data_IF_038751705380
#
_entry.id   IF_038751705380
#
_cell.length_a   1.000
_cell.length_b   1.000
_cell.length_c   1.000
_cell.angle_alpha   90.00
_cell.angle_beta   90.00
_cell.angle_gamma   90.00
#
_symmetry.space_group_name_H-M   'P 1'
#
loop_
_entity.id
_entity.type
_entity.pdbx_description
1 polymer ?
#
# COMPACT_ATOMS: atom_id res chain seq x y z
N UNK A 1 13.05 -38.67 15.96
CA UNK A 1 13.76 -37.44 15.95
C UNK A 1 15.19 -37.67 15.44
N UNK A 2 15.59 -38.67 15.12
CA UNK A 2 17.03 -39.22 14.70
C UNK A 2 17.21 -39.36 13.07
N UNK A 3 16.32 -39.21 12.27
CA UNK A 3 15.85 -39.10 10.63
C UNK A 3 16.33 -37.85 10.85
N UNK A 4 16.58 -36.93 11.92
CA UNK A 4 16.49 -35.13 11.43
C UNK A 4 17.82 -34.71 11.65
N UNK A 5 18.44 -35.62 12.45
CA UNK A 5 19.85 -35.55 13.04
C UNK A 5 20.88 -34.98 11.87
N UNK A 6 21.77 -34.00 11.96
CA UNK A 6 22.46 -34.32 10.65
C UNK A 6 23.97 -35.60 11.39
N UNK A 7 24.53 -35.90 10.45
CA UNK A 7 25.92 -36.61 10.58
C UNK A 7 26.72 -36.37 11.69
N UNK A 8 27.18 -34.99 11.27
CA UNK A 8 28.03 -34.14 11.81
C UNK A 8 28.21 -33.66 13.00
N UNK A 9 26.64 -33.11 13.14
CA UNK A 9 26.09 -32.15 14.43
C UNK A 9 25.01 -32.72 14.20
N UNK A 10 24.91 -33.33 15.22
CA UNK A 10 23.44 -34.07 15.86
C UNK A 10 22.55 -33.08 16.49
N UNK A 11 22.91 -31.50 16.73
CA UNK A 11 22.39 -30.87 17.72
C UNK A 11 21.24 -29.85 15.82
N UNK A 12 21.89 -30.08 14.64
CA UNK A 12 21.58 -29.44 13.94
C UNK A 12 20.77 -30.73 12.63
N UNK A 13 19.81 -30.01 11.69
CA UNK A 13 18.60 -30.85 11.04
C UNK A 13 19.28 -31.43 9.69
N UNK A 14 18.92 -32.17 9.62
CA UNK A 14 19.67 -32.81 8.09
C UNK A 14 18.75 -32.36 6.86
N UNK A 15 19.62 -31.88 5.91
CA UNK A 15 18.58 -32.18 4.58
C UNK A 15 18.40 -33.60 3.67
N UNK A 16 17.36 -33.53 3.20
CA UNK A 16 16.52 -34.40 2.36
C UNK A 16 17.50 -35.54 1.57
N UNK A 17 17.40 -36.64 1.69
CA UNK A 17 18.38 -37.51 0.92
C UNK A 17 17.79 -38.95 0.64
N UNK A 18 17.76 -38.67 -0.82
CA UNK A 18 16.72 -39.62 -1.28
C UNK A 18 17.24 -40.82 -1.40
N UNK A 19 18.54 -40.99 -1.62
CA UNK A 19 19.03 -42.42 -0.73
C UNK A 19 19.17 -43.34 0.04
N UNK A 20 18.53 -42.73 1.50
CA UNK A 20 18.66 -42.92 2.52
C UNK A 20 17.52 -43.01 3.05
N UNK A 21 16.87 -42.56 2.87
CA UNK A 21 15.28 -42.10 3.48
C UNK A 21 14.23 -42.74 2.91
N UNK A 22 13.41 -43.62 3.21
CA UNK A 22 11.53 -44.62 2.55
C UNK A 22 11.62 -43.37 0.93
N UNK A 23 11.89 -43.99 0.38
CA UNK A 23 10.48 -43.91 -0.77
C UNK A 23 8.89 -43.08 -1.11
N UNK A 24 8.64 -42.98 0.16
CA UNK A 24 7.24 -42.26 -0.07
C UNK A 24 7.24 -41.04 -0.40
N UNK A 25 6.23 -40.58 -1.57
CA UNK A 25 5.84 -39.96 -2.36
C UNK A 25 6.03 -38.22 -2.09
N UNK A 26 5.52 -38.42 -0.41
CA UNK A 26 5.15 -36.60 0.08
C UNK A 26 6.26 -36.84 1.01
N UNK A 27 7.18 -37.99 1.29
CA UNK A 27 8.34 -36.63 2.08
C UNK A 27 8.98 -35.36 1.51
N UNK A 28 9.69 -35.87 0.74
CA UNK A 28 10.23 -34.98 -0.01
C UNK A 28 9.47 -33.64 0.04
N UNK A 29 8.15 -33.44 -0.37
CA UNK A 29 7.51 -32.27 -0.31
C UNK A 29 6.85 -32.05 1.30
N UNK A 30 6.95 -32.78 2.02
CA UNK A 30 7.07 -32.31 3.51
C UNK A 30 8.34 -32.01 4.37
N UNK A 31 9.14 -32.52 4.05
CA UNK A 31 10.61 -32.45 4.48
C UNK A 31 11.32 -31.30 5.16
N UNK A 32 11.00 -30.42 4.12
CA UNK A 32 11.18 -28.68 4.76
C UNK A 32 10.72 -28.08 6.12
N UNK A 33 9.51 -28.62 5.83
CA UNK A 33 8.43 -28.40 7.28
C UNK A 33 8.77 -28.77 8.43
N UNK A 34 8.73 -30.39 8.37
CA UNK A 34 9.50 -31.38 9.16
C UNK A 34 10.68 -30.85 9.56
N UNK A 35 12.06 -31.07 9.33
CA UNK A 35 13.36 -30.03 9.30
C UNK A 35 13.18 -29.03 9.98
N UNK A 36 12.77 -28.02 9.58
CA UNK A 36 12.16 -26.78 10.26
C UNK A 36 11.12 -27.12 11.76
N UNK A 37 10.78 -27.92 12.05
CA UNK A 37 10.39 -28.17 13.24
C UNK A 37 11.13 -28.89 13.85
N UNK A 38 11.70 -30.23 13.66
CA UNK A 38 12.71 -30.41 14.14
C UNK A 38 13.86 -29.99 14.89
N UNK A 39 14.14 -28.94 14.34
CA UNK A 39 15.45 -27.85 14.44
C UNK A 39 15.34 -27.39 15.88
N UNK A 40 13.88 -26.81 15.85
CA UNK A 40 13.53 -26.65 17.15
C UNK A 40 12.97 -27.32 19.12
N UNK A 41 13.86 -28.60 18.30
CA UNK A 41 13.88 -29.78 19.33
C UNK A 41 15.13 -30.93 19.33
N UNK A 42 16.37 -30.61 18.41
CA UNK A 42 17.33 -31.63 18.58
C UNK A 42 18.07 -31.45 19.69
N UNK A 43 18.12 -30.29 19.96
CA UNK A 43 19.20 -30.11 21.24
C UNK A 43 18.09 -30.62 22.65
N UNK A 44 19.02 -31.48 23.55
CA UNK A 44 17.84 -32.04 24.53
C UNK A 44 17.24 -30.80 25.40
N UNK A 45 17.80 -29.84 25.65
CA UNK A 45 17.63 -28.63 26.71
C UNK A 45 15.95 -28.45 25.83
N UNK A 46 15.68 -28.25 24.64
CA UNK A 46 14.83 -28.00 24.30
C UNK A 46 13.97 -28.56 23.46
N UNK A 47 14.27 -30.02 23.90
CA UNK A 47 13.20 -31.14 23.63
C UNK A 47 12.65 -31.57 25.05
N UNK A 48 13.36 -30.76 26.14
CA UNK A 48 12.58 -31.14 27.46
C UNK A 48 12.46 -29.87 27.93
N UNK A 49 12.52 -29.09 27.41
CA UNK A 49 11.59 -27.52 27.59
C UNK A 49 9.97 -27.61 26.93
N UNK A 50 10.09 -28.33 25.21
CA UNK A 50 9.03 -28.20 24.64
C UNK A 50 8.04 -29.60 25.79
N UNK A 51 8.64 -30.95 26.28
CA UNK A 51 8.05 -31.86 26.76
C UNK A 51 7.01 -31.21 27.65
N UNK A 52 7.96 -30.15 28.72
CA UNK A 52 7.47 -29.57 29.88
C UNK A 52 6.16 -28.74 29.34
N UNK A 53 6.21 -27.85 28.41
CA UNK A 53 5.45 -26.53 27.78
C UNK A 53 3.98 -27.66 27.70
N UNK A 54 4.38 -28.77 27.05
CA UNK A 54 3.49 -29.58 26.53
C UNK A 54 2.26 -30.48 27.56
N UNK A 55 3.16 -30.65 28.91
CA UNK A 55 2.88 -31.23 29.73
C UNK A 55 3.00 -32.88 29.50
N UNK A 56 3.86 -33.00 29.33
CA UNK A 56 3.95 -34.35 28.13
C UNK A 56 5.37 -35.20 28.74
N UNK A 57 5.76 -34.45 29.77
CA UNK A 57 7.23 -35.20 30.45
C UNK A 57 7.00 -35.82 31.46
N UNK A 58 5.72 -36.31 32.13
CA UNK A 58 5.30 -37.30 32.69
C UNK A 58 4.79 -38.56 32.67
N UNK A 59 4.70 -38.64 30.78
CA UNK A 59 4.48 -39.65 29.77
C UNK A 59 5.05 -40.64 29.94
N UNK A 60 4.74 -42.05 29.98
CA UNK A 60 5.97 -42.84 29.44
C UNK A 60 6.02 -43.14 28.19
N UNK A 61 7.12 -43.84 27.51
CA UNK A 61 7.19 -44.00 26.62
C UNK A 61 6.23 -45.13 25.65
N UNK A 62 5.52 -45.36 25.83
CA UNK A 62 4.49 -46.14 25.56
C UNK A 62 3.08 -45.36 25.37
N UNK A 63 2.98 -44.26 26.59
CA UNK A 63 1.61 -43.62 26.19
C UNK A 63 2.38 -42.25 25.55
N UNK A 64 3.64 -42.01 25.26
CA UNK A 64 4.08 -41.03 24.20
C UNK A 64 3.63 -41.58 23.20
N UNK A 65 3.98 -42.89 22.50
CA UNK A 65 3.97 -43.79 21.13
C UNK A 65 2.08 -44.13 20.68
N UNK A 66 1.56 -44.12 21.85
CA UNK A 66 -0.23 -44.19 21.32
C UNK A 66 -0.44 -43.07 21.29
N UNK A 67 -0.13 -41.94 22.20
CA UNK A 67 -0.67 -40.17 21.41
C UNK A 67 -0.17 -39.86 20.15
N UNK A 68 1.08 -40.17 19.75
CA UNK A 68 1.68 -40.06 18.34
C UNK A 68 0.62 -40.32 17.04
N UNK A 69 0.24 -41.10 17.57
CA UNK A 69 -0.61 -41.73 16.39
C UNK A 69 -2.02 -40.54 16.05
N UNK A 70 -2.80 -40.16 17.26
CA UNK A 70 -3.61 -39.15 17.57
C UNK A 70 -3.36 -37.77 17.12
N UNK A 71 -1.80 -37.29 17.53
CA UNK A 71 -1.34 -36.20 17.20
C UNK A 71 -1.00 -36.20 15.72
N UNK A 72 -0.17 -36.88 14.55
CA UNK A 72 -0.11 -37.09 13.45
C UNK A 72 -1.26 -37.20 12.74
N UNK A 73 -2.26 -37.80 12.94
CA UNK A 73 -3.68 -37.28 12.35
C UNK A 73 -4.30 -35.84 12.23
N UNK A 74 -4.02 -35.65 13.23
CA UNK A 74 -4.52 -33.69 13.57
C UNK A 74 -3.61 -32.82 13.29
N UNK A 75 -2.18 -33.06 12.94
CA UNK A 75 -1.30 -32.42 12.76
C UNK A 75 -1.28 -32.12 10.69
N UNK A 76 -1.67 -34.33 9.94
CA UNK A 76 -1.94 -33.79 8.63
C UNK A 76 -3.24 -32.95 8.29
N UNK A 77 -3.98 -33.33 9.01
CA UNK A 77 -5.28 -32.32 8.88
C UNK A 77 -4.69 -30.66 8.88
N UNK A 78 -4.01 -30.39 10.12
CA UNK A 78 -3.66 -28.90 9.98
C UNK A 78 -2.95 -28.55 9.08
N UNK A 79 -2.02 -29.14 8.41
CA UNK A 79 -1.02 -28.94 7.13
C UNK A 79 -1.34 -28.58 6.08
N UNK A 80 -2.68 -29.96 5.84
CA UNK A 80 -3.64 -29.63 4.54
C UNK A 80 -4.38 -28.04 4.76
N UNK A 81 -5.21 -27.83 6.11
CA UNK A 81 -5.31 -26.65 5.95
C UNK A 81 -4.79 -25.49 5.59
N UNK A 82 -3.26 -25.60 6.19
CA UNK A 82 -2.36 -24.32 6.04
C UNK A 82 -2.24 -24.40 4.87
N UNK A 83 -1.74 -25.71 3.94
CA UNK A 83 -1.67 -25.39 2.40
C UNK A 83 -2.89 -24.88 1.77
N UNK A 84 -4.23 -25.41 2.46
CA UNK A 84 -5.29 -24.81 1.35
C UNK A 84 -5.48 -23.39 1.67
N UNK A 85 -5.19 -22.75 2.97
CA UNK A 85 -5.31 -21.50 3.12
C UNK A 85 -4.58 -20.47 2.95
N UNK A 86 -2.85 -21.25 2.32
CA UNK A 86 -1.56 -20.44 1.40
C UNK A 86 -2.37 -20.96 -0.07
N UNK A 87 -3.19 -21.07 -0.64
CA UNK A 87 -3.68 -21.56 -2.16
C UNK A 87 -4.77 -20.45 -1.95
N UNK A 88 -5.51 -20.37 -1.17
CA UNK A 88 -6.80 -19.30 -0.82
C UNK A 88 -6.23 -17.95 -0.95
N UNK A 89 -4.78 -17.74 0.00
CA UNK A 89 -4.28 -16.74 0.44
C UNK A 89 -3.49 -16.09 -1.49
N UNK A 90 -4.24 -14.58 -1.95
CA UNK A 90 -3.88 -14.07 -2.83
C UNK A 90 -1.89 -13.73 -2.89
N UNK A 91 -1.51 -14.15 -3.52
CA UNK A 91 0.32 -14.37 -4.07
C UNK A 91 0.71 -12.73 -3.83
N UNK A 92 -0.56 -11.88 -4.56
CA UNK A 92 -0.49 -10.90 -4.98
C UNK A 92 -1.25 -9.62 -3.70
N UNK A 93 -1.52 -10.08 -2.13
CA UNK A 93 -1.99 -9.36 -1.55
C UNK A 93 -0.66 -8.22 -0.63
N UNK A 94 -0.98 -6.92 -1.19
CA UNK A 94 -0.15 -6.02 -0.70
C UNK A 94 -0.36 -6.18 0.63
N UNK A 95 0.32 -6.70 1.78
CA UNK A 95 0.27 -7.03 3.32
C UNK A 95 0.89 -5.99 4.15
N UNK A 96 1.94 -5.47 3.34
CA UNK A 96 2.96 -4.86 4.15
C UNK A 96 2.69 -2.84 3.79
N UNK A 97 2.38 -2.33 5.42
CA UNK A 97 2.16 -0.56 5.60
C UNK A 97 2.90 -0.23 4.62
N UNK A 98 4.37 -0.49 4.17
CA UNK A 98 5.29 0.08 3.80
C UNK A 98 5.00 0.33 2.21
N UNK A 99 4.69 -0.87 1.94
CA UNK A 99 4.05 -0.58 0.54
C UNK A 99 2.88 0.31 0.06
N UNK A 100 1.69 -0.22 1.11
CA UNK A 100 0.61 0.52 1.08
C UNK A 100 1.08 1.72 0.81
N UNK A 101 1.74 2.27 1.90
CA UNK A 101 1.69 3.75 2.16
C UNK A 101 2.87 3.98 0.82
N UNK A 102 4.19 3.68 0.20
CA UNK A 102 4.30 3.92 -1.37
C UNK A 102 3.39 4.42 -1.91
N UNK A 103 2.57 3.31 -2.32
CA UNK A 103 1.36 3.55 -3.18
C UNK A 103 0.60 4.91 -2.96
N UNK A 104 0.32 5.03 -1.84
CA UNK A 104 -0.96 6.20 -1.53
C UNK A 104 -0.01 7.46 -1.75
N UNK A 105 1.65 7.34 -0.98
CA UNK A 105 2.43 8.75 -1.33
C UNK A 105 2.59 8.77 -2.81
N UNK A 106 3.04 8.17 -4.05
CA UNK A 106 3.02 7.89 -5.44
C UNK A 106 1.66 8.71 -6.32
N UNK A 107 0.33 8.12 -5.54
CA UNK A 107 -0.88 8.85 -5.77
C UNK A 107 -1.21 10.02 -5.53
N UNK A 108 -0.42 10.75 -4.16
CA UNK A 108 -0.53 12.30 -3.65
C UNK A 108 0.53 13.24 -3.97
N UNK A 109 1.63 12.68 -4.10
CA UNK A 109 2.31 13.46 -4.44
C UNK A 109 3.71 12.98 -5.67
N UNK A 110 3.24 11.91 -5.96
CA UNK A 110 4.32 10.98 -7.06
C UNK A 110 5.82 10.78 -6.81
N UNK A 111 5.67 10.61 -5.38
CA UNK A 111 6.72 10.42 -4.48
C UNK A 111 6.99 8.86 -2.98
N UNK A 112 7.60 8.31 -3.28
CA UNK A 112 8.00 7.12 -2.37
C UNK A 112 7.66 7.31 -1.36
N UNK A 113 8.30 8.42 -0.87
CA UNK A 113 8.16 9.24 0.65
C UNK A 113 6.73 10.26 0.78
N UNK A 114 6.11 10.42 2.04
CA UNK A 114 5.46 11.92 2.11
C UNK A 114 6.51 12.86 2.31
N UNK A 115 6.51 13.81 1.57
CA UNK A 115 7.28 15.24 1.63
C UNK A 115 7.49 15.92 2.69
N UNK A 116 8.47 16.21 3.59
CA UNK A 116 8.81 17.10 4.60
C UNK A 116 7.73 18.51 4.14
N UNK A 117 7.44 19.06 5.32
CA UNK A 117 7.11 20.37 5.33
C UNK A 117 8.34 21.44 5.69
N UNK A 118 8.37 22.19 5.24
CA UNK A 118 7.88 23.10 4.00
C UNK A 118 8.21 22.00 2.58
N UNK A 119 7.21 22.29 1.52
CA UNK A 119 7.80 21.46 0.65
C UNK A 119 9.23 21.76 -0.60
N UNK A 120 10.29 21.45 -0.16
CA UNK A 120 11.37 21.81 -0.77
C UNK A 120 11.45 21.18 -2.29
N UNK A 121 10.56 20.36 -2.97
CA UNK A 121 10.97 19.54 -4.39
C UNK A 121 9.61 19.96 -4.48
N UNK A 122 9.79 21.12 -5.80
CA UNK A 122 8.60 21.85 -6.27
C UNK A 122 8.00 21.49 -7.09
N UNK A 123 7.75 20.08 -7.67
CA UNK A 123 7.14 19.50 -9.23
C UNK A 123 5.99 19.19 -8.80
N UNK A 124 4.89 19.15 -8.35
CA UNK A 124 3.37 18.65 -8.37
C UNK A 124 3.01 17.97 -9.68
N UNK A 125 3.83 18.71 -10.74
CA UNK A 125 3.23 18.39 -12.25
C UNK A 125 4.36 17.20 -12.72
N UNK A 126 5.14 16.90 -11.80
CA UNK A 126 5.98 16.03 -12.07
C UNK A 126 7.45 16.83 -13.40
N UNK A 127 7.99 16.00 -13.99
CA UNK A 127 8.99 16.86 -15.26
C UNK A 127 8.35 17.19 -16.65
N UNK A 128 6.60 17.25 -16.30
CA UNK A 128 6.02 18.04 -17.43
C UNK A 128 6.31 19.62 -17.36
N UNK A 129 6.63 20.13 -18.34
CA UNK A 129 6.79 21.78 -18.44
C UNK A 129 5.44 22.44 -18.83
N UNK A 130 4.91 23.46 -18.22
CA UNK A 130 3.90 23.80 -19.01
C UNK A 130 4.06 25.57 -18.99
N UNK A 131 3.61 26.81 -19.72
CA UNK A 131 3.70 28.03 -19.84
C UNK A 131 3.12 29.06 -18.89
N UNK A 132 2.16 27.90 -18.47
CA UNK A 132 1.14 28.62 -18.06
C UNK A 132 0.18 27.85 -17.07
N UNK A 133 -0.50 28.18 -16.10
CA UNK A 133 -1.52 27.36 -15.34
C UNK A 133 -2.47 26.34 -16.12
N UNK A 134 -3.00 26.71 -17.02
CA UNK A 134 -3.83 26.06 -17.96
C UNK A 134 -3.21 25.21 -18.62
N UNK A 135 -2.13 25.38 -19.08
CA UNK A 135 -1.44 23.76 -19.61
C UNK A 135 -0.61 23.25 -18.78
N UNK A 136 -0.42 23.44 -17.39
CA UNK A 136 -0.29 22.66 -16.61
C UNK A 136 -1.17 21.72 -15.70
N UNK A 137 -3.03 21.96 -16.19
CA UNK A 137 -3.99 21.33 -15.10
C UNK A 137 -4.84 20.81 -16.54
N UNK A 138 -4.46 20.76 -18.11
CA UNK A 138 -5.06 19.82 -18.72
C UNK A 138 -4.68 18.57 -18.83
N UNK A 139 -5.28 17.77 -18.54
CA UNK A 139 -4.83 16.17 -19.07
C UNK A 139 -5.22 15.93 -20.54
N UNK A 140 -4.51 16.63 -21.39
CA UNK A 140 -4.20 15.79 -23.32
C UNK A 140 -3.82 14.84 -23.31
N UNK A 141 -4.43 13.53 -24.05
CA UNK A 141 -3.79 12.61 -24.89
C UNK A 141 -2.54 12.86 -24.73
N UNK A 142 -1.34 12.26 -24.50
CA UNK A 142 0.08 12.49 -24.52
C UNK A 142 0.95 13.31 -23.61
N UNK A 143 0.15 13.86 -22.91
CA UNK A 143 1.36 14.79 -21.63
C UNK A 143 0.49 14.97 -20.44
N UNK A 144 -0.16 14.08 -19.77
CA UNK A 144 -0.49 14.26 -18.63
C UNK A 144 0.24 15.06 -17.81
N UNK A 145 -0.28 16.07 -17.19
CA UNK A 145 0.48 17.07 -16.22
C UNK A 145 -0.02 16.90 -15.27
N UNK A 146 -0.85 16.73 -14.71
CA UNK A 146 -1.82 16.69 -13.49
C UNK A 146 -2.35 15.09 -13.06
N UNK A 147 -0.99 14.43 -12.18
CA UNK A 147 -1.38 13.16 -12.44
C UNK A 147 -1.67 12.64 -10.54
N UNK A 148 -1.53 13.61 -9.90
CA UNK A 148 -1.30 13.37 -8.46
C UNK A 148 -2.23 14.32 -7.72
N UNK A 149 -2.81 13.41 -6.30
CA UNK A 149 -4.04 15.02 -5.64
C UNK A 149 -3.52 16.04 -5.91
N UNK A 150 -2.34 16.17 -5.29
CA UNK A 150 -1.09 17.78 -4.94
C UNK A 150 -1.77 18.56 -5.75
N UNK A 151 -1.40 18.07 -7.16
CA UNK A 151 -1.54 19.28 -8.50
C UNK A 151 -3.16 19.36 -8.69
N UNK A 152 -3.45 18.34 -8.64
CA UNK A 152 -5.34 18.78 -8.84
C UNK A 152 -5.70 19.60 -7.85
N UNK A 153 -5.50 19.82 -6.10
CA UNK A 153 -5.49 20.53 -5.19
C UNK A 153 -5.27 21.81 -5.48
N UNK A 154 -3.68 22.03 -5.39
CA UNK A 154 -3.08 23.54 -6.26
C UNK A 154 -3.79 23.71 -7.22
N UNK A 155 -4.95 22.88 -8.26
CA UNK A 155 -4.98 24.01 -8.88
C UNK A 155 -6.95 24.12 -8.97
N UNK A 156 -7.41 23.19 -8.15
CA UNK A 156 -8.85 23.76 -7.64
C UNK A 156 -8.98 24.53 -6.67
N UNK A 157 -7.53 24.90 -5.84
CA UNK A 157 -8.14 25.62 -4.55
C UNK A 157 -7.00 26.80 -4.39
N UNK A 158 -5.76 26.50 -5.21
CA UNK A 158 -5.26 27.77 -5.13
C UNK A 158 -5.90 29.11 -5.78
N UNK A 159 -5.60 30.22 -4.93
CA UNK A 159 -5.97 31.99 -5.07
C UNK A 159 -5.19 32.05 -6.52
N UNK A 160 -5.67 32.78 -7.71
CA UNK A 160 -4.67 33.03 -8.36
C UNK A 160 -4.43 34.66 -8.13
N UNK A 161 -3.67 35.46 -8.59
CA UNK A 161 -2.62 36.62 -8.67
C UNK A 161 -3.03 37.58 -9.54
N UNK A 162 -4.07 37.32 -10.63
CA UNK A 162 -4.51 38.05 -11.84
C UNK A 162 -5.74 37.71 -11.58
N UNK A 163 -6.59 37.78 -10.90
CA UNK A 163 -7.90 37.77 -11.20
C UNK A 163 -8.43 38.87 -9.84
N UNK A 164 -9.48 39.66 -10.06
CA UNK A 164 -9.72 40.76 -8.98
C UNK A 164 -11.42 39.94 -8.55
N UNK A 165 -11.95 39.42 -9.26
CA UNK A 165 -13.23 38.86 -9.11
C UNK A 165 -13.00 37.06 -8.45
N UNK A 166 -12.66 37.07 -7.16
CA UNK A 166 -13.40 36.36 -6.21
C UNK A 166 -13.11 34.88 -6.36
N UNK A 167 -11.85 34.69 -7.17
CA UNK A 167 -11.79 33.53 -7.73
C UNK A 167 -10.34 33.01 -6.28
N UNK A 168 -9.97 33.81 -5.66
CA UNK A 168 -9.18 33.94 -4.38
C UNK A 168 -10.11 33.29 -2.85
N UNK A 169 -11.43 33.01 -3.54
CA UNK A 169 -12.24 31.92 -2.32
C UNK A 169 -12.74 30.74 -3.03
N UNK A 170 -11.79 30.28 -3.96
CA UNK A 170 -11.87 28.67 -4.47
C UNK A 170 -11.45 27.91 -3.58
N UNK A 171 -12.36 27.16 -2.68
CA UNK A 171 -12.02 26.19 -1.94
C UNK A 171 -11.10 27.06 -0.45
N UNK A 172 -12.18 27.89 0.36
CA UNK A 172 -11.70 28.64 1.53
C UNK A 172 -12.75 27.31 2.26
N UNK A 173 -12.11 26.76 3.58
CA UNK A 173 -12.88 26.54 4.53
C UNK A 173 -13.32 28.38 5.36
N UNK A 174 -12.64 28.06 6.88
CA UNK A 174 -13.06 29.09 7.55
C UNK A 174 -11.76 30.68 7.02
N UNK A 175 -10.76 29.90 6.51
CA UNK A 175 -9.21 30.57 6.45
C UNK A 175 -9.22 30.92 4.91
N UNK A 176 -9.32 32.71 4.21
CA UNK A 176 -8.99 32.43 2.47
C UNK A 176 -7.42 32.07 2.34
N UNK A 177 -6.74 31.55 1.15
CA UNK A 177 -5.62 30.90 1.05
C UNK A 177 -4.58 32.94 1.16
N UNK A 178 -2.91 32.41 1.80
CA UNK A 178 -2.44 33.42 2.04
C UNK A 178 -1.92 33.85 0.83
N UNK A 179 -1.23 32.44 -0.03
CA UNK A 179 -0.13 32.96 -0.95
C UNK A 179 -1.16 32.67 -2.42
N UNK A 180 -0.80 33.68 -3.28
CA UNK A 180 -1.34 33.05 -4.79
C UNK A 180 -0.10 32.47 -5.82
N UNK A 181 -0.85 31.11 -6.63
CA UNK A 181 -0.28 31.09 -7.65
C UNK A 181 -0.51 31.98 -8.51
N UNK A 182 0.82 32.35 -9.22
CA UNK A 182 1.16 33.38 -10.71
C UNK A 182 0.70 32.30 -12.07
N UNK A 183 0.21 33.52 -12.65
CA UNK A 183 -0.82 32.83 -14.17
C UNK A 183 0.47 32.10 -14.68
N UNK A 184 1.91 32.64 -14.65
CA UNK A 184 3.10 31.18 -14.91
C UNK A 184 3.70 30.64 -14.38
N UNK A 185 4.38 29.68 -14.85
CA UNK A 185 5.11 28.84 -14.22
C UNK A 185 4.30 27.94 -13.35
N UNK A 186 4.90 26.47 -12.53
CA UNK A 186 4.67 25.99 -11.49
C UNK A 186 3.89 27.07 -10.08
N UNK A 187 3.13 26.51 -9.51
CA UNK A 187 2.83 26.87 -7.87
C UNK A 187 4.36 26.51 -6.89
N UNK A 188 4.59 27.73 -6.43
CA UNK A 188 5.26 27.93 -5.26
C UNK A 188 5.16 26.75 -4.24
N UNK A 189 6.44 26.88 -3.37
CA UNK A 189 6.33 25.60 -1.86
C UNK A 189 5.46 25.99 -0.92
N UNK A 190 5.19 27.67 -0.68
CA UNK A 190 4.33 28.17 0.33
C UNK A 190 3.21 27.65 -0.64
N UNK A 191 2.27 28.27 -1.79
CA UNK A 191 1.17 27.43 -2.55
C UNK A 191 0.69 26.01 -2.13
N UNK A 192 2.17 25.29 -2.16
CA UNK A 192 1.74 23.89 -2.51
C UNK A 192 1.68 23.35 -0.55
N UNK A 193 2.10 24.12 -0.13
CA UNK A 193 1.90 23.76 1.47
C UNK A 193 0.65 23.92 2.06
N UNK A 194 0.38 25.28 2.00
CA UNK A 194 -0.98 25.76 2.29
C UNK A 194 -2.06 24.88 1.89
N UNK A 195 -2.28 24.67 0.61
CA UNK A 195 -2.69 23.78 -0.04
C UNK A 195 -3.28 22.28 0.72
N UNK A 196 -2.01 21.71 1.19
CA UNK A 196 -1.61 20.34 1.72
C UNK A 196 -2.52 20.46 2.96
N UNK A 197 -2.38 22.10 3.95
CA UNK A 197 -2.81 22.66 5.28
C UNK A 197 -4.32 22.24 5.16
N UNK A 198 -5.16 22.15 3.88
CA UNK A 198 -6.51 22.06 3.66
C UNK A 198 -7.27 20.62 4.12
N UNK A 199 -5.63 19.26 4.19
CA UNK A 199 -6.47 18.32 4.06
C UNK A 199 -5.81 18.26 5.92
N UNK A 200 -7.19 17.39 5.94
CA UNK A 200 -6.85 16.76 7.68
C UNK A 200 -5.85 15.44 7.52
N UNK A 201 -4.10 16.01 8.19
CA UNK A 201 -3.19 15.25 8.18
C UNK A 201 -2.85 14.52 9.29
N UNK A 202 -3.61 14.99 10.67
CA UNK A 202 -3.60 14.72 12.07
C UNK A 202 -4.40 13.14 12.18
N UNK A 203 -5.17 13.19 11.76
CA UNK A 203 -6.34 12.07 12.32
C UNK A 203 -5.82 10.43 11.29
N UNK A 204 -5.55 9.43 12.65
CA UNK A 204 -5.33 8.30 11.87
C UNK A 204 -6.47 7.77 11.58
N UNK A 205 -6.41 7.20 10.34
CA UNK A 205 -7.71 6.30 9.73
C UNK A 205 -6.76 4.99 9.17
N UNK A 206 -8.11 3.78 9.68
CA UNK A 206 -7.88 2.68 9.45
C UNK A 206 -8.46 2.42 7.55
N UNK A 207 -7.62 2.52 6.73
CA UNK A 207 -7.47 2.40 5.33
C UNK A 207 -8.37 0.55 5.02
N UNK A 208 -9.77 0.65 4.40
CA UNK A 208 -9.76 -0.84 4.13
C UNK A 208 -10.35 0.12 2.39
N UNK A 209 -10.22 -1.47 1.70
CA UNK A 209 -10.38 -1.49 0.70
C UNK A 209 -12.27 -0.95 -0.13
N UNK A 210 -12.93 -1.12 1.09
CA UNK A 210 -14.09 -0.99 0.80
C UNK A 210 -14.53 1.04 0.49
N UNK A 211 -13.61 1.30 1.96
CA UNK A 211 -13.58 2.90 1.88
C UNK A 211 -12.97 3.62 1.04
N UNK A 212 -11.57 3.12 0.14
CA UNK A 212 -11.68 3.31 -0.62
C UNK A 212 -12.34 3.46 -2.18
N UNK A 213 -12.67 2.67 -2.19
CA UNK A 213 -13.19 2.08 -3.57
C UNK A 213 -14.75 3.14 -3.03
N UNK A 214 -15.45 3.36 -1.98
CA UNK A 214 -16.44 4.44 -2.20
C UNK A 214 -16.47 5.92 -1.85
N UNK A 215 -15.04 6.43 -1.69
CA UNK A 215 -14.30 7.73 -1.81
C UNK A 215 -14.05 8.00 -3.32
N UNK A 216 -13.16 6.92 -4.24
CA UNK A 216 -12.63 7.01 -5.64
C UNK A 216 -14.01 7.20 -6.39
N UNK A 217 -15.39 6.41 -6.01
CA UNK A 217 -16.55 6.58 -6.57
C UNK A 217 -16.99 7.89 -6.21
N UNK A 218 -16.84 8.35 -5.18
CA UNK A 218 -17.38 9.63 -4.46
C UNK A 218 -16.72 10.57 -5.63
N UNK A 219 -15.81 10.83 -5.79
CA UNK A 219 -14.21 11.84 -6.50
C UNK A 219 -14.95 11.42 -8.19
N UNK A 220 -15.38 10.50 -8.92
CA UNK A 220 -15.39 10.20 -10.04
C UNK A 220 -17.21 10.96 -10.00
N UNK A 221 -17.83 10.70 -9.42
CA UNK A 221 -19.59 11.02 -9.39
C UNK A 221 -19.37 12.73 -9.49
N UNK A 222 -18.29 13.56 -9.27
CA UNK A 222 -18.26 14.98 -9.01
C UNK A 222 -17.57 15.50 -10.60
N UNK A 223 -16.64 14.33 -10.93
CA UNK A 223 -16.52 14.84 -12.44
C UNK A 223 -17.66 15.17 -13.28
N UNK A 224 -18.10 16.25 -13.80
CA UNK A 224 -19.22 16.81 -14.91
C UNK A 224 -18.47 16.34 -16.41
N UNK A 225 -19.80 16.22 -16.87
CA UNK A 225 -19.03 15.51 -18.48
C UNK A 225 -19.61 17.01 -19.81
N UNK A 226 -19.22 17.38 -20.20
CA UNK A 226 -19.37 18.12 -21.33
C UNK A 226 -19.19 17.55 -23.26
N UNK A 227 -19.40 17.76 -24.08
CA UNK A 227 -19.57 17.48 -25.30
C UNK A 227 -17.57 17.81 -25.53
N UNK A 228 -16.87 18.65 -25.06
CA UNK A 228 -15.57 18.43 -25.05
C UNK A 228 -14.55 17.67 -24.44
N UNK A 229 -14.83 17.35 -23.29
CA UNK A 229 -14.63 16.70 -21.98
C UNK A 229 -14.75 16.49 -20.62
N UNK A 230 -14.24 16.01 -19.84
CA UNK A 230 -14.88 15.55 -18.48
C UNK A 230 -13.86 17.30 -17.44
N UNK A 231 -15.12 17.72 -16.29
CA UNK A 231 -14.36 18.78 -16.06
C UNK A 231 -14.94 18.05 -14.48
N UNK A 232 -14.07 18.78 -13.36
CA UNK A 232 -13.68 18.68 -11.98
C UNK A 232 -14.01 20.31 -11.42
N UNK A 233 -14.97 20.69 -10.71
CA UNK A 233 -15.11 22.19 -10.10
C UNK A 233 -16.71 22.79 -10.87
N UNK A 234 -15.95 24.28 -10.11
CA UNK A 234 -17.29 25.10 -10.48
C UNK A 234 -16.95 25.76 -12.09
N UNK A 235 -17.63 25.93 -13.10
CA UNK A 235 -17.75 25.98 -14.09
C UNK A 235 -18.32 27.21 -14.65
N UNK A 236 -18.43 28.50 -14.20
CA UNK A 236 -19.44 29.52 -13.84
C UNK A 236 -18.98 29.84 -15.62
N UNK A 237 -18.31 29.75 -16.36
CA UNK A 237 -17.31 30.74 -17.44
C UNK A 237 -16.91 29.63 -18.05
N UNK A 238 -17.06 28.38 -18.77
CA UNK A 238 -16.40 27.55 -19.65
C UNK A 238 -17.39 27.75 -21.20
N UNK A 239 -16.79 28.92 -22.15
CA UNK A 239 -17.18 28.46 -23.87
C UNK A 239 -16.83 27.26 -24.22
N UNK A 240 -16.60 26.38 -25.21
CA UNK A 240 -16.33 25.65 -25.95
C UNK A 240 -15.26 25.58 -26.53
N UNK A 241 -14.21 26.14 -26.05
CA UNK A 241 -12.94 26.39 -26.47
C UNK A 241 -11.82 26.72 -25.49
N UNK A 242 -12.32 26.12 -23.99
CA UNK A 242 -11.24 26.25 -22.99
C UNK A 242 -10.51 27.65 -22.53
N UNK A 243 -11.25 28.77 -22.86
CA UNK A 243 -10.42 29.97 -22.75
C UNK A 243 -10.66 30.72 -22.17
N UNK A 244 -11.34 30.66 -20.49
CA UNK A 244 -11.63 31.22 -19.89
C UNK A 244 -11.47 30.58 -17.92
N UNK A 245 -10.41 31.21 -17.28
CA UNK A 245 -9.62 31.20 -16.19
C UNK A 245 -10.75 30.94 -14.95
N UNK A 246 -11.42 29.68 -15.44
CA UNK A 246 -11.77 29.08 -13.97
C UNK A 246 -11.18 27.45 -14.22
N UNK A 247 -11.01 26.83 -12.44
CA UNK A 247 -9.96 25.69 -12.36
C UNK A 247 -10.90 24.78 -12.80
N UNK A 248 -10.60 24.27 -13.99
CA UNK A 248 -11.31 22.82 -14.76
C UNK A 248 -9.84 22.15 -15.30
N UNK A 249 -9.81 20.90 -14.64
CA UNK A 249 -8.87 20.26 -15.05
C UNK A 249 -9.67 18.85 -15.91
N UNK A 250 -9.01 19.05 -17.57
CA UNK A 250 -9.82 18.51 -18.47
C UNK A 250 -8.85 17.02 -18.66
N UNK A 251 -9.92 16.26 -18.83
CA UNK A 251 -9.84 14.79 -20.28
C UNK A 251 -10.18 15.14 -21.45
#
# INVERSE_FOLDING_TARGET
>A
LDIFRDKTNKDQAADYNEEKLPKEKDWKQRWETWKRHAAKVLKPSDHDNLKKKHNVYKLTAKKLKAYRLQVQQLAAEAEETYAESLKEAPETEVRDDATIQKAINQAIHSADSEKNTPFTDTKPFGDASGSNRQSLCESRKGKNKATNVLAWLVYICAANSSNSANAANAWTGNTAPQHEWTSTGEADSNVLTEMLGLCDRYSVIQITSAELRSRLKKVAAMIKRTSGGGYFGESSKMTATGDNETACASK
#
